data_IF_052669305456
#
_entry.id   IF_052669305456
#
_cell.length_a   1.000
_cell.length_b   1.000
_cell.length_c   1.000
_cell.angle_alpha   90.00
_cell.angle_beta   90.00
_cell.angle_gamma   90.00
#
_symmetry.space_group_name_H-M   'P 1'
#
loop_
_entity.id
_entity.type
_entity.pdbx_description
1 polymer ?
#
# COMPACT_ATOMS: atom_id res chain seq x y z
N UNK A 1 24.13 14.97 20.94
CA UNK A 1 23.12 13.90 20.82
C UNK A 1 21.97 13.85 21.10
N UNK A 2 20.85 14.17 20.51
CA UNK A 2 19.51 14.16 20.84
C UNK A 2 18.37 13.43 19.44
N UNK A 3 17.77 12.38 20.14
CA UNK A 3 16.82 12.11 20.02
C UNK A 3 17.12 10.68 18.68
N UNK A 4 17.25 9.36 19.37
CA UNK A 4 16.60 8.97 18.09
C UNK A 4 15.42 7.95 19.16
N UNK A 5 14.01 8.27 19.20
CA UNK A 5 13.11 8.07 19.70
C UNK A 5 11.70 8.95 19.17
N UNK A 6 11.46 9.13 18.01
CA UNK A 6 10.25 9.15 17.37
C UNK A 6 10.17 8.22 16.35
N UNK A 7 10.08 7.26 16.07
CA UNK A 7 9.25 6.34 15.17
C UNK A 7 8.40 5.55 15.75
N UNK A 8 7.08 6.72 16.09
CA UNK A 8 5.97 6.27 17.06
C UNK A 8 5.17 5.85 16.50
N UNK A 9 4.42 4.49 16.18
CA UNK A 9 3.90 3.64 15.99
C UNK A 9 3.70 3.83 14.63
N UNK A 10 3.94 2.72 14.25
CA UNK A 10 3.68 1.96 12.62
C UNK A 10 2.07 1.72 13.11
N UNK A 11 1.31 2.67 12.16
CA UNK A 11 -0.39 2.36 12.11
C UNK A 11 -0.41 0.57 11.35
N UNK A 12 -1.36 0.02 12.65
CA UNK A 12 -1.48 -1.60 12.34
C UNK A 12 -1.68 -2.00 10.78
N UNK A 13 -1.18 -3.20 10.55
CA UNK A 13 -1.66 -3.84 9.06
C UNK A 13 -2.97 -3.94 9.32
N UNK A 14 -3.98 -3.57 8.67
CA UNK A 14 -5.61 -4.51 8.77
C UNK A 14 -5.97 -5.10 7.85
N UNK A 15 -5.18 -5.32 6.77
CA UNK A 15 -6.17 -6.42 6.05
C UNK A 15 -4.99 -7.64 5.11
N UNK A 16 -4.37 -7.80 4.58
CA UNK A 16 -3.71 -8.46 3.68
C UNK A 16 -1.98 -8.33 4.02
N UNK A 17 -1.55 -6.97 4.70
CA UNK A 17 -0.58 -7.03 5.31
C UNK A 17 -0.72 -7.29 6.80
N UNK A 18 0.35 -8.14 7.41
CA UNK A 18 0.68 -8.16 8.83
C UNK A 18 1.52 -7.29 9.41
N UNK A 19 1.78 -7.45 10.67
CA UNK A 19 2.52 -6.60 11.42
C UNK A 19 4.02 -8.11 11.65
N UNK A 20 5.31 -7.58 11.56
CA UNK A 20 6.46 -8.67 11.12
C UNK A 20 6.28 -9.14 12.87
N UNK A 21 6.22 -8.02 13.75
CA UNK A 21 6.78 -7.96 15.54
C UNK A 21 5.69 -8.80 16.21
N UNK A 22 4.52 -9.12 15.40
CA UNK A 22 3.42 -10.45 16.71
C UNK A 22 4.34 -11.68 16.87
N UNK A 23 5.26 -12.02 16.30
CA UNK A 23 6.34 -13.53 16.80
C UNK A 23 7.58 -13.69 17.37
N UNK A 24 8.05 -12.57 18.45
CA UNK A 24 9.24 -13.19 19.33
C UNK A 24 8.31 -13.28 20.61
N UNK A 25 8.95 -14.35 21.11
CA UNK A 25 9.02 -14.35 22.75
C UNK A 25 9.97 -13.58 23.38
N UNK A 26 9.68 -12.82 24.06
CA UNK A 26 10.80 -11.56 25.01
C UNK A 26 11.89 -12.84 24.99
N UNK A 27 13.04 -12.35 24.55
CA UNK A 27 14.25 -13.39 25.52
C UNK A 27 14.72 -11.74 26.41
N UNK A 28 14.67 -12.78 27.32
CA UNK A 28 14.89 -12.13 28.71
C UNK A 28 16.63 -12.35 28.97
N UNK A 29 17.40 -11.37 28.83
CA UNK A 29 18.55 -11.21 29.35
C UNK A 29 18.88 -9.81 29.87
N UNK A 30 19.13 -9.62 31.50
CA UNK A 30 20.21 -10.38 32.34
C UNK A 30 21.54 -9.75 31.77
N UNK A 31 22.08 -8.39 33.12
CA UNK A 31 23.54 -8.74 32.80
C UNK A 31 24.27 -7.53 32.83
N UNK A 32 24.93 -6.48 32.91
CA UNK A 32 25.99 -6.44 33.70
C UNK A 32 27.70 -6.60 32.88
N UNK A 33 28.21 -5.56 33.01
CA UNK A 33 28.93 -4.27 33.54
C UNK A 33 30.77 -3.89 32.73
N UNK A 34 31.04 -3.08 33.32
CA UNK A 34 32.37 -2.29 33.16
C UNK A 34 32.43 -1.93 32.06
N UNK A 35 33.13 -0.95 31.53
CA UNK A 35 34.11 0.09 32.54
C UNK A 35 34.99 1.04 31.39
N UNK A 36 35.11 2.11 31.61
CA UNK A 36 37.27 2.23 31.33
C UNK A 36 36.92 3.80 30.78
N UNK A 37 37.92 4.82 31.50
CA UNK A 37 37.74 6.04 31.00
C UNK A 37 38.53 6.18 29.44
N UNK A 38 38.76 7.40 29.02
CA UNK A 38 40.01 7.86 27.86
C UNK A 38 39.48 9.83 28.02
N UNK A 39 40.00 10.18 29.10
CA UNK A 39 40.26 11.66 28.88
C UNK A 39 41.57 12.20 27.65
N UNK A 40 41.22 12.97 26.42
CA UNK A 40 42.23 13.54 26.30
C UNK A 40 41.23 15.00 25.71
N UNK A 41 41.66 16.30 25.81
CA UNK A 41 41.09 17.29 25.37
C UNK A 41 42.03 18.30 24.68
N UNK A 42 41.45 20.08 24.69
CA UNK A 42 42.18 20.73 23.88
C UNK A 42 42.40 20.31 22.08
N UNK A 43 42.55 21.65 21.27
CA UNK A 43 41.91 22.89 22.04
C UNK A 43 41.33 23.96 20.86
N UNK A 44 40.81 25.23 21.27
CA UNK A 44 39.78 26.29 20.76
C UNK A 44 40.55 26.70 19.62
N UNK A 45 40.09 26.87 18.58
CA UNK A 45 40.33 28.59 17.60
C UNK A 45 39.05 28.80 17.17
N UNK A 46 38.79 30.10 16.73
CA UNK A 46 37.39 31.02 16.45
C UNK A 46 37.35 31.57 15.23
N UNK A 47 35.87 31.32 15.36
CA UNK A 47 35.18 32.32 14.16
C UNK A 47 35.17 32.25 12.86
N UNK A 48 34.05 31.73 12.19
CA UNK A 48 33.68 32.57 10.73
C UNK A 48 32.44 32.38 11.32
N UNK A 49 31.61 33.70 10.61
CA UNK A 49 30.58 34.23 11.03
C UNK A 49 29.28 33.87 9.94
N UNK A 50 28.66 32.96 10.39
CA UNK A 50 27.13 32.76 9.96
C UNK A 50 26.71 33.43 8.98
N UNK A 51 26.92 33.35 7.46
CA UNK A 51 25.75 34.17 6.53
C UNK A 51 24.65 32.82 6.60
N UNK A 52 23.36 34.52 6.24
CA UNK A 52 21.89 33.83 6.44
C UNK A 52 22.00 33.10 5.19
N UNK A 53 21.85 32.28 4.87
CA UNK A 53 21.42 31.67 3.49
C UNK A 53 19.77 31.68 3.54
N UNK A 54 19.50 32.75 2.56
CA UNK A 54 18.27 32.93 1.76
C UNK A 54 17.68 31.43 1.67
N UNK A 55 16.08 31.45 2.28
CA UNK A 55 15.82 30.04 1.72
C UNK A 55 15.57 30.57 0.21
N UNK A 56 15.36 29.73 -0.74
CA UNK A 56 14.67 29.39 -2.02
C UNK A 56 13.57 29.76 -1.16
N UNK A 57 12.19 30.40 -1.58
CA UNK A 57 11.32 30.57 -1.81
C UNK A 57 10.40 29.51 -3.25
N UNK A 58 10.88 28.54 -2.82
CA UNK A 58 10.10 27.32 -3.53
C UNK A 58 8.34 27.29 -3.12
N UNK A 59 7.46 27.91 -3.68
CA UNK A 59 6.26 27.23 -3.59
C UNK A 59 6.13 25.67 -3.61
N UNK A 60 6.14 25.54 -1.86
CA UNK A 60 6.09 23.95 -1.77
C UNK A 60 4.74 23.99 -2.00
N UNK A 61 4.28 23.02 -3.54
CA UNK A 61 3.30 22.86 -3.87
C UNK A 61 3.09 21.62 -3.24
N UNK A 62 2.15 21.80 -1.44
CA UNK A 62 1.61 20.38 -1.50
C UNK A 62 1.37 19.40 -2.10
N UNK A 63 2.30 18.46 -2.63
CA UNK A 63 2.05 17.09 -2.89
C UNK A 63 1.39 16.54 -1.80
N UNK A 64 -0.25 16.02 -2.02
CA UNK A 64 -1.35 15.84 -1.89
C UNK A 64 -1.00 14.40 -2.02
N UNK A 65 -0.84 13.70 -0.83
CA UNK A 65 -1.06 11.96 -0.97
C UNK A 65 -2.31 11.52 -1.21
N UNK A 66 -2.98 10.64 -1.98
CA UNK A 66 -3.96 10.28 -2.15
C UNK A 66 -5.17 9.98 -0.62
N UNK A 67 -5.78 10.01 -0.71
CA UNK A 67 -6.85 9.54 0.30
C UNK A 67 -7.23 7.94 1.42
N UNK A 68 -6.05 7.75 2.36
CA UNK A 68 -5.92 6.44 2.84
C UNK A 68 -7.25 5.72 2.99
N UNK A 69 -8.16 6.16 3.24
CA UNK A 69 -9.68 5.31 3.48
C UNK A 69 -10.22 4.86 2.26
N UNK A 70 -10.10 5.99 1.24
CA UNK A 70 -10.33 5.44 -0.19
C UNK A 70 -9.44 4.26 -1.08
N UNK A 71 -8.23 4.54 -0.84
CA UNK A 71 -7.22 3.30 -1.05
C UNK A 71 -7.30 1.56 -0.22
N UNK A 72 -8.04 2.10 0.92
CA UNK A 72 -8.26 1.26 2.09
C UNK A 72 -9.56 0.25 1.54
N UNK A 73 -10.58 1.46 0.95
CA UNK A 73 -11.24 0.92 0.26
C UNK A 73 -11.48 0.10 -0.72
N UNK A 74 -10.56 0.77 -1.65
CA UNK A 74 -10.10 -0.62 -3.07
C UNK A 74 -9.74 -1.84 -2.72
N UNK A 75 -8.55 -1.76 -1.72
CA UNK A 75 -7.48 -3.20 -1.20
C UNK A 75 -9.11 -3.85 -1.16
N UNK A 76 -9.88 -3.61 -0.05
CA UNK A 76 -10.55 -4.54 0.29
C UNK A 76 -11.79 -4.78 -0.48
N UNK A 77 -12.09 -3.73 -1.27
CA UNK A 77 -13.07 -4.38 -2.74
C UNK A 77 -12.48 -5.22 -3.91
N UNK A 78 -10.85 -5.10 -3.91
CA UNK A 78 -10.45 -6.12 -4.82
C UNK A 78 -10.06 -7.53 -4.21
N UNK A 79 -10.34 -7.75 -3.13
CA UNK A 79 -9.92 -8.49 -2.24
C UNK A 79 -11.03 -9.39 -2.48
N UNK A 80 -10.85 -11.38 -2.05
CA UNK A 80 -11.73 -12.45 -2.12
C UNK A 80 -12.76 -11.67 -1.41
N UNK A 81 -14.18 -12.22 -1.51
CA UNK A 81 -14.94 -10.94 -0.92
C UNK A 81 -15.43 -12.39 0.09
N UNK A 82 -14.72 -12.05 1.30
CA UNK A 82 -15.45 -13.51 2.56
C UNK A 82 -16.29 -12.38 3.20
N UNK A 83 -16.71 -11.37 2.55
CA UNK A 83 -18.35 -11.26 3.52
C UNK A 83 -19.01 -10.23 2.49
N UNK A 84 -20.42 -9.95 2.85
CA UNK A 84 -21.13 -9.02 1.76
C UNK A 84 -20.67 -7.26 1.82
N UNK A 85 -20.23 -6.69 1.04
CA UNK A 85 -19.94 -5.42 0.82
C UNK A 85 -20.54 -4.54 1.33
N UNK A 86 -20.58 -3.88 2.14
CA UNK A 86 -21.24 -2.87 3.13
C UNK A 86 -21.77 -1.65 2.03
N UNK A 87 -23.03 -1.55 2.86
CA UNK A 87 -23.74 -0.46 1.73
C UNK A 87 -23.15 0.91 1.60
N UNK A 88 -22.66 1.53 2.71
CA UNK A 88 -21.58 2.28 2.43
C UNK A 88 -20.38 2.55 1.18
N UNK A 89 -20.11 1.71 1.33
CA UNK A 89 -18.38 1.04 0.35
C UNK A 89 -19.61 0.87 -1.25
N UNK A 90 -20.64 0.26 -1.52
CA UNK A 90 -21.26 0.08 -2.55
C UNK A 90 -21.37 1.69 -3.26
N UNK A 91 -22.32 2.41 -1.91
CA UNK A 91 -22.70 3.81 -2.21
C UNK A 91 -21.38 4.71 -3.20
N UNK A 92 -20.27 4.56 -2.37
CA UNK A 92 -19.09 5.25 -2.31
C UNK A 92 -18.33 5.12 -3.90
N UNK A 93 -18.36 3.96 -3.79
CA UNK A 93 -18.32 3.70 -5.28
C UNK A 93 -19.02 3.16 -7.03
N UNK A 94 -20.42 4.03 -6.58
CA UNK A 94 -21.38 3.85 -7.21
C UNK A 94 -22.19 3.25 -7.94
N UNK A 95 -21.66 1.83 -7.40
CA UNK A 95 -21.95 0.72 -7.47
C UNK A 95 -23.35 0.47 -7.31
N UNK A 96 -24.75 0.09 -8.66
CA UNK A 96 -26.04 -0.09 -8.63
C UNK A 96 -26.31 -1.77 -8.31
N UNK A 97 -24.91 -2.60 -8.04
CA UNK A 97 -25.54 -3.78 -7.69
C UNK A 97 -25.89 -4.24 -6.27
N UNK A 98 -26.68 -5.66 -6.53
CA UNK A 98 -27.52 -6.11 -5.25
C UNK A 98 -28.36 -4.93 -4.40
N UNK A 99 -29.10 -4.17 -5.06
CA UNK A 99 -30.38 -3.95 -4.90
C UNK A 99 -31.22 -4.99 -3.89
N UNK A 100 -30.74 -5.00 -2.49
CA UNK A 100 -31.46 -6.47 -2.07
C UNK A 100 -30.34 -7.39 -2.27
N UNK A 101 -29.01 -7.51 -1.30
CA UNK A 101 -28.16 -8.26 -1.07
C UNK A 101 -28.74 -9.53 -0.30
N UNK A 102 -29.35 -10.34 -0.90
CA UNK A 102 -29.47 -12.10 -1.00
C UNK A 102 -28.40 -12.66 -0.87
N UNK A 103 -28.63 -13.96 -0.03
CA UNK A 103 -27.39 -14.86 -0.19
C UNK A 103 -26.95 -15.30 -1.56
N UNK A 104 -28.11 -15.50 -2.06
CA UNK A 104 -27.66 -15.18 -3.62
C UNK A 104 -27.07 -14.98 -4.53
N UNK A 105 -27.08 -13.20 -4.45
CA UNK A 105 -26.38 -11.99 -4.55
C UNK A 105 -24.55 -12.17 -4.86
N UNK A 106 -24.73 -12.74 -3.25
CA UNK A 106 -23.38 -12.94 -2.25
C UNK A 106 -22.14 -13.98 -3.17
N UNK A 107 -23.54 -15.15 -3.19
CA UNK A 107 -22.88 -16.12 -4.24
C UNK A 107 -22.07 -15.65 -5.17
N UNK A 108 -23.10 -15.03 -6.25
CA UNK A 108 -22.50 -14.60 -7.72
C UNK A 108 -21.67 -14.11 -7.47
N UNK A 109 -21.50 -12.86 -6.84
CA UNK A 109 -20.16 -11.74 -6.54
C UNK A 109 -18.93 -12.92 -6.23
N UNK A 110 -18.72 -13.49 -5.65
CA UNK A 110 -17.97 -14.57 -5.17
C UNK A 110 -17.45 -15.56 -5.78
N UNK A 111 -18.38 -16.00 -6.78
CA UNK A 111 -18.75 -16.79 -8.09
C UNK A 111 -17.44 -15.90 -9.17
N UNK A 112 -17.70 -14.68 -9.63
CA UNK A 112 -17.38 -13.69 -10.12
C UNK A 112 -16.10 -13.05 -10.48
N UNK A 113 -15.54 -12.82 -8.79
CA UNK A 113 -14.27 -13.07 -8.33
C UNK A 113 -13.48 -14.50 -8.60
N UNK A 114 -13.62 -15.50 -8.49
CA UNK A 114 -13.01 -16.59 -9.28
C UNK A 114 -12.90 -16.45 -10.41
N UNK A 115 -13.80 -16.27 -11.26
CA UNK A 115 -13.99 -16.35 -12.85
C UNK A 115 -13.03 -15.12 -13.33
N UNK A 116 -13.05 -13.87 -13.30
CA UNK A 116 -12.10 -12.88 -13.45
C UNK A 116 -11.02 -12.77 -12.58
N UNK A 117 -10.42 -13.52 -11.44
CA UNK A 117 -8.95 -13.09 -10.85
C UNK A 117 -8.40 -14.46 -10.54
N UNK A 118 -8.74 -15.42 -10.38
CA UNK A 118 -8.23 -16.66 -10.29
C UNK A 118 -7.99 -17.69 -11.17
N UNK A 119 -9.46 -18.41 -11.82
CA UNK A 119 -9.28 -19.29 -12.64
C UNK A 119 -10.44 -19.04 -13.72
N UNK A 120 -10.13 -19.07 -14.70
CA UNK A 120 -10.85 -19.23 -16.14
C UNK A 120 -10.06 -19.97 -16.78
N UNK A 121 -11.14 -20.86 -17.86
CA UNK A 121 -9.96 -21.81 -19.34
C UNK A 121 -10.29 -20.92 -19.86
N UNK A 122 -9.73 -20.73 -21.42
CA UNK A 122 -8.30 -21.27 -21.47
C UNK A 122 -7.05 -20.38 -20.19
N UNK A 123 -7.99 -18.71 -20.45
CA UNK A 123 -6.73 -17.98 -19.15
C UNK A 123 -7.52 -17.34 -18.59
N UNK A 124 -7.12 -16.62 -17.12
CA UNK A 124 -7.67 -15.78 -16.27
C UNK A 124 -7.45 -14.50 -16.94
N UNK A 125 -8.92 -13.78 -17.02
CA UNK A 125 -8.91 -13.05 -17.83
C UNK A 125 -8.13 -11.73 -17.15
N UNK A 126 -8.43 -11.50 -16.08
CA UNK A 126 -7.47 -10.86 -15.34
C UNK A 126 -6.85 -10.66 -14.21
N UNK A 127 -5.96 -11.29 -14.46
CA UNK A 127 -5.08 -11.69 -13.07
C UNK A 127 -4.55 -10.01 -12.19
N UNK A 128 -4.44 -10.55 -10.66
CA UNK A 128 -4.52 -8.96 -10.07
C UNK A 128 -3.42 -9.50 -9.62
N UNK A 129 -2.10 -9.39 -10.58
CA UNK A 129 -0.88 -8.92 -9.98
C UNK A 129 -0.12 -8.11 -10.86
N UNK A 130 0.69 -6.77 -10.79
CA UNK A 130 1.16 -6.40 -11.47
C UNK A 130 2.69 -6.72 -12.12
N UNK A 131 3.14 -7.89 -11.64
CA UNK A 131 4.14 -8.09 -12.20
C UNK A 131 3.98 -9.29 -13.48
N UNK A 132 2.38 -9.80 -14.02
CA UNK A 132 1.76 -10.25 -14.93
C UNK A 132 1.81 -9.44 -16.28
N UNK A 133 1.46 -7.95 -15.96
CA UNK A 133 1.51 -6.85 -16.99
C UNK A 133 2.67 -6.58 -16.88
N UNK A 134 3.33 -6.26 -16.32
CA UNK A 134 4.77 -5.36 -16.59
C UNK A 134 5.74 -6.45 -17.36
N UNK A 135 5.52 -7.72 -16.51
CA UNK A 135 7.10 -8.68 -17.33
C UNK A 135 6.49 -10.20 -17.59
N UNK A 136 5.32 -10.09 -17.66
CA UNK A 136 4.59 -11.55 -18.42
C UNK A 136 4.26 -13.08 -17.88
N UNK A 137 4.85 -12.61 -16.32
CA UNK A 137 4.79 -13.87 -15.25
C UNK A 137 4.68 -13.33 -14.05
N UNK A 138 4.25 -14.66 -13.02
CA UNK A 138 4.11 -14.15 -11.58
C UNK A 138 5.43 -14.36 -11.13
N UNK A 139 5.28 -13.66 -9.89
CA UNK A 139 6.33 -14.18 -9.26
C UNK A 139 7.87 -12.89 -10.04
N UNK A 140 7.99 -12.18 -10.47
CA UNK A 140 8.60 -10.75 -11.24
C UNK A 140 9.67 -10.55 -10.15
N UNK A 141 10.62 -9.81 -10.89
CA UNK A 141 11.52 -8.59 -10.25
C UNK A 141 10.83 -7.55 -9.58
N UNK A 142 9.34 -7.37 -10.01
CA UNK A 142 8.33 -6.11 -9.37
C UNK A 142 8.15 -7.36 -7.95
N UNK A 143 7.41 -7.98 -7.53
CA UNK A 143 7.03 -8.93 -6.34
C UNK A 143 8.55 -8.84 -5.54
N UNK A 144 9.92 -9.01 -6.13
CA UNK A 144 10.75 -9.10 -5.19
C UNK A 144 10.47 -7.71 -4.33
N UNK A 145 11.09 -6.29 -5.16
CA UNK A 145 11.13 -5.25 -5.05
C UNK A 145 9.76 -4.94 -3.93
N UNK A 146 8.93 -5.14 -4.21
CA UNK A 146 7.66 -4.57 -3.06
C UNK A 146 7.86 -5.76 -1.67
N UNK A 147 8.24 -6.97 -2.13
CA UNK A 147 8.07 -7.59 -0.55
C UNK A 147 9.25 -7.29 0.24
N UNK A 148 10.36 -6.66 0.04
CA UNK A 148 11.28 -6.10 -0.02
C UNK A 148 11.37 -4.42 1.17
N UNK A 149 10.44 -3.97 0.05
CA UNK A 149 9.65 -2.91 0.42
C UNK A 149 8.90 -3.06 1.95
N UNK A 150 7.83 -3.63 1.46
CA UNK A 150 6.89 -4.17 2.68
C UNK A 150 7.81 -4.62 4.29
N UNK A 151 8.97 -5.36 3.83
CA UNK A 151 9.50 -5.72 5.53
C UNK A 151 10.22 -4.54 5.69
N UNK A 152 10.83 -3.68 4.70
CA UNK A 152 11.45 -2.25 5.80
C UNK A 152 10.47 -1.50 6.53
N UNK A 153 8.93 -1.77 6.21
CA UNK A 153 8.10 -0.97 7.54
C UNK A 153 7.70 -2.12 8.18
N UNK A 154 8.36 -3.03 8.09
CA UNK A 154 8.13 -4.58 9.02
C UNK A 154 6.53 -5.06 8.42
N UNK A 155 5.76 -4.81 7.53
CA UNK A 155 5.03 -5.62 6.82
C UNK A 155 5.94 -7.43 6.33
N UNK A 156 4.69 -7.73 6.37
CA UNK A 156 4.47 -9.43 5.21
C UNK A 156 2.84 -9.37 5.00
N UNK A 157 2.96 -10.32 4.08
CA UNK A 157 1.79 -10.72 3.42
C UNK A 157 1.71 -12.14 3.05
N UNK A 158 0.62 -13.02 2.92
CA UNK A 158 0.60 -14.58 2.47
C UNK A 158 0.20 -14.60 0.99
N UNK A 159 -0.19 -13.07 0.30
CA UNK A 159 -0.49 -13.21 -0.85
C UNK A 159 0.80 -12.64 -1.59
N UNK A 160 1.03 -12.60 -3.13
CA UNK A 160 1.76 -12.11 -3.98
C UNK A 160 2.24 -10.39 -3.40
N UNK A 161 2.90 -10.31 -3.08
CA UNK A 161 3.36 -8.69 -3.01
C UNK A 161 2.82 -7.76 -4.14
N UNK A 162 2.84 -7.77 -5.23
CA UNK A 162 2.15 -7.13 -6.35
C UNK A 162 1.17 -7.35 -6.60
N UNK A 163 0.08 -8.21 -5.71
CA UNK A 163 -1.35 -8.16 -5.43
C UNK A 163 -2.00 -6.74 -5.77
N UNK A 164 -3.10 -6.34 -6.51
CA UNK A 164 -3.33 -5.20 -6.42
C UNK A 164 -3.89 -4.50 -4.98
N UNK A 165 -4.93 -5.55 -4.18
CA UNK A 165 -5.13 -5.52 -2.62
C UNK A 165 -3.99 -5.00 -2.03
N UNK A 166 -2.67 -5.59 -2.04
CA UNK A 166 -1.95 -5.74 -1.48
C UNK A 166 -1.61 -4.26 -1.54
N UNK A 167 -0.87 -4.27 -2.90
CA UNK A 167 0.06 -2.89 -3.29
C UNK A 167 -0.88 -1.59 -2.58
N UNK A 168 -2.69 -1.55 -2.79
CA UNK A 168 -3.27 -0.37 -2.46
C UNK A 168 -3.24 -0.12 -0.79
N UNK A 169 -3.48 -1.46 -0.19
CA UNK A 169 -3.37 -1.38 0.99
C UNK A 169 -2.04 -0.96 1.71
N UNK A 170 -0.66 -1.48 1.04
CA UNK A 170 0.67 -0.65 1.43
C UNK A 170 0.63 0.93 1.20
N UNK A 171 -0.12 0.99 0.47
CA UNK A 171 -0.14 2.71 -0.35
C UNK A 171 -0.96 3.33 0.56
N UNK A 172 -1.43 2.79 1.05
CA UNK A 172 -2.58 3.78 2.17
C UNK A 172 -2.24 3.58 3.51
N UNK A 173 -1.18 2.84 3.98
CA UNK A 173 -0.29 2.74 4.98
C UNK A 173 0.81 4.05 5.18
N UNK A 174 1.11 3.74 3.71
CA UNK A 174 2.07 5.19 3.58
C UNK A 174 1.64 6.63 3.35
N UNK A 175 0.48 6.59 2.50
CA UNK A 175 0.02 7.73 2.62
C UNK A 175 -0.37 8.26 4.19
N UNK A 176 -0.93 7.36 5.01
CA UNK A 176 -1.06 7.79 6.34
C UNK A 176 -0.52 8.32 7.38
N UNK A 177 0.54 7.55 7.04
CA UNK A 177 2.19 7.87 8.07
C UNK A 177 2.66 9.34 7.89
N UNK A 178 2.26 10.44 6.58
CA UNK A 178 2.31 11.51 6.13
C UNK A 178 3.56 11.92 5.71
N UNK A 179 3.27 12.55 4.38
CA UNK A 179 4.74 12.98 3.70
C UNK A 179 5.97 13.28 4.16
N UNK A 180 6.83 13.20 4.89
CA UNK A 180 8.33 12.99 4.94
C UNK A 180 9.17 12.03 4.31
N UNK A 181 10.28 12.61 4.41
CA UNK A 181 11.23 11.36 3.72
C UNK A 181 11.86 11.10 4.36
N UNK A 182 11.90 9.19 4.60
CA UNK A 182 11.91 8.50 3.35
C UNK A 182 10.46 8.22 2.97
N UNK A 183 9.53 8.23 3.36
CA UNK A 183 7.89 7.18 3.00
C UNK A 183 7.77 8.09 2.02
N UNK A 184 7.86 9.38 1.92
CA UNK A 184 7.55 10.53 0.82
C UNK A 184 7.66 9.75 -1.12
N UNK A 185 9.16 9.10 -0.84
CA UNK A 185 9.84 8.37 -1.65
C UNK A 185 8.85 6.92 -2.26
N UNK A 186 9.78 6.19 -1.05
CA UNK A 186 8.23 4.73 -1.12
C UNK A 186 7.28 5.26 -1.70
N UNK A 187 6.35 6.26 -0.83
CA UNK A 187 5.02 6.26 -1.45
C UNK A 187 4.95 6.49 -3.15
N UNK A 188 5.62 7.44 -3.38
CA UNK A 188 5.77 7.86 -5.18
C UNK A 188 6.41 6.35 -5.92
N UNK A 189 7.42 6.12 -5.04
CA UNK A 189 7.47 4.67 -6.04
C UNK A 189 6.29 3.06 -5.98
N UNK A 190 5.49 3.35 -4.89
CA UNK A 190 4.23 1.90 -5.11
C UNK A 190 3.27 3.04 -6.04
N UNK A 191 3.32 4.14 -5.88
CA UNK A 191 1.91 4.98 -6.97
C UNK A 191 2.60 4.78 -8.26
N UNK A 192 3.60 5.54 -8.54
CA UNK A 192 4.29 5.00 -9.73
C UNK A 192 4.01 3.49 -10.42
N UNK A 193 4.61 2.89 -9.20
CA UNK A 193 4.46 1.29 -10.31
C UNK A 193 2.87 0.98 -10.08
N UNK A 194 2.57 0.99 -9.44
CA UNK A 194 0.71 1.22 -9.45
C UNK A 194 0.29 1.63 -10.84
N UNK A 195 0.86 2.82 -11.02
CA UNK A 195 0.12 4.01 -12.14
C UNK A 195 0.39 2.79 -13.67
N UNK A 196 1.84 2.18 -14.24
CA UNK A 196 2.39 1.30 -15.16
C UNK A 196 1.48 0.01 -15.42
N UNK A 197 0.61 -0.29 -14.46
CA UNK A 197 -0.38 -1.31 -14.51
C UNK A 197 -1.60 -1.66 -14.63
N UNK A 198 -2.13 -0.54 -14.06
CA UNK A 198 -3.64 -0.65 -13.09
C UNK A 198 -4.43 0.06 -14.17
N UNK A 199 -3.82 0.87 -15.17
CA UNK A 199 -5.28 1.41 -16.30
C UNK A 199 -5.51 -0.01 -16.86
N UNK A 200 -4.18 -0.68 -17.34
CA UNK A 200 -4.27 -2.24 -18.00
C UNK A 200 -5.35 -2.94 -17.17
N UNK A 201 -4.51 -3.66 -16.21
CA UNK A 201 -5.77 -4.34 -15.18
C UNK A 201 -7.50 -3.74 -15.92
N UNK A 202 -7.36 -2.43 -14.77
CA UNK A 202 -8.96 -1.92 -14.74
C UNK A 202 -10.01 -2.06 -15.89
N UNK A 203 -9.19 -1.78 -17.22
CA UNK A 203 -9.76 -1.70 -18.29
C UNK A 203 -10.48 -3.05 -19.04
N UNK A 204 -9.32 -4.24 -18.37
CA UNK A 204 -10.17 -5.66 -18.42
C UNK A 204 -11.31 -6.05 -17.46
N UNK A 205 -11.09 -5.86 -16.36
CA UNK A 205 -12.44 -5.73 -15.62
C UNK A 205 -13.60 -5.03 -15.98
N UNK A 206 -13.41 -4.05 -16.36
CA UNK A 206 -14.82 -3.14 -16.75
C UNK A 206 -15.08 -4.12 -18.19
N UNK A 207 -14.07 -4.44 -18.84
CA UNK A 207 -14.35 -5.19 -20.20
C UNK A 207 -15.38 -6.66 -19.60
N UNK A 208 -14.09 -7.17 -18.72
CA UNK A 208 -15.29 -8.68 -18.66
C UNK A 208 -15.94 -9.05 -17.40
N UNK A 209 -16.26 -7.71 -16.54
CA UNK A 209 -17.18 -8.09 -15.46
C UNK A 209 -18.94 -7.71 -15.82
N UNK A 210 -19.06 -8.80 -15.68
CA UNK A 210 -20.83 -9.40 -16.14
C UNK A 210 -21.70 -8.96 -15.05
N UNK A 211 -21.25 -8.89 -13.86
CA UNK A 211 -22.21 -8.33 -12.64
C UNK A 211 -22.40 -7.26 -12.65
N UNK A 212 -21.64 -6.65 -13.33
CA UNK A 212 -20.91 -4.90 -13.23
C UNK A 212 -20.06 -3.97 -12.13
N UNK A 213 -20.16 -5.23 -10.80
CA UNK A 213 -19.55 -4.77 -9.54
C UNK A 213 -18.07 -4.33 -9.88
N UNK A 214 -17.27 -5.41 -10.23
CA UNK A 214 -15.95 -5.06 -10.25
C UNK A 214 -15.59 -3.89 -11.35
N UNK A 215 -16.28 -3.88 -12.29
CA UNK A 215 -16.46 -2.78 -13.15
C UNK A 215 -16.69 -1.58 -12.57
N UNK A 216 -17.52 -1.50 -11.88
CA UNK A 216 -17.51 -0.11 -10.85
C UNK A 216 -16.60 0.26 -9.81
N UNK A 217 -16.48 -1.08 -8.85
CA UNK A 217 -14.58 -0.86 -8.45
C UNK A 217 -13.78 -0.61 -9.07
N UNK A 218 -13.59 -0.80 -10.29
CA UNK A 218 -12.68 -0.24 -11.54
C UNK A 218 -12.71 0.77 -11.88
N UNK A 219 -13.73 1.55 -11.95
CA UNK A 219 -13.95 2.98 -12.52
C UNK A 219 -13.51 3.66 -11.30
N UNK A 220 -13.71 3.38 -9.99
CA UNK A 220 -13.78 4.31 -8.36
C UNK A 220 -12.18 4.07 -8.33
N UNK A 221 -11.48 3.39 -9.14
CA UNK A 221 -10.43 3.02 -8.98
C UNK A 221 -9.48 4.20 -9.52
N UNK A 222 -9.70 4.12 -10.92
CA UNK A 222 -9.15 5.42 -11.66
C UNK A 222 -9.66 6.35 -11.14
N UNK A 223 -10.71 6.56 -10.96
CA UNK A 223 -10.73 8.20 -10.17
C UNK A 223 -9.68 8.51 -9.30
N UNK A 224 -9.62 7.30 -7.93
CA UNK A 224 -9.05 7.76 -6.73
C UNK A 224 -7.39 7.85 -7.97
N UNK A 225 -7.02 6.80 -8.24
CA UNK A 225 -5.40 6.60 -8.71
C UNK A 225 -4.96 7.69 -9.73
N UNK A 226 -5.99 8.59 -10.27
CA UNK A 226 -5.74 9.59 -11.27
C UNK A 226 -6.10 10.61 -10.62
N UNK A 227 -6.61 11.06 -9.44
CA UNK A 227 -6.48 12.41 -8.70
C UNK A 227 -5.17 12.89 -8.30
N UNK A 228 -4.08 12.12 -7.97
CA UNK A 228 -2.68 12.14 -7.75
C UNK A 228 -2.23 12.74 -9.00
N UNK A 229 -1.44 14.19 -8.80
CA UNK A 229 -0.91 14.73 -9.53
C UNK A 229 0.44 15.29 -9.38
#
# INVERSE_FOLDING_TARGET
MACAHSLGQVLPCIGHLRDRMALFPQRRGTGDLYGGGGLCGFSDHPGHRLAPHSKPGGILMEERCLDAEELKLLSRLFAYPEAPPAAADMAQIGAEWGKGLDNGAFRALQAEYVRLFINALPEVPCPPYGSVYLEGTLMGESTVRLKNLYARYGCQTDEMADHIAVELEFLALLAAMKAEAPVLEDYRFVLNHLHRWTPAFLAKVEEHDRLGFYGAVSRYAQKVLGAAR
#
